data_IF_284753657181
#
_entry.id   IF_284753657181
#
_cell.length_a   1.000
_cell.length_b   1.000
_cell.length_c   1.000
_cell.angle_alpha   90.00
_cell.angle_beta   90.00
_cell.angle_gamma   90.00
#
_symmetry.space_group_name_H-M   'P 1'
#
loop_
_entity.id
_entity.type
_entity.pdbx_description
1 polymer ?
#
# COMPACT_ATOMS: atom_id res chain seq x y z
N UNK A 1 60.11 -73.36 57.15
CA UNK A 1 60.33 -73.49 55.65
C UNK A 1 60.09 -74.49 54.96
N UNK A 2 58.85 -73.98 53.46
CA UNK A 2 58.82 -74.12 52.82
C UNK A 2 57.89 -72.93 51.69
N UNK A 3 58.67 -72.22 50.56
CA UNK A 3 58.39 -71.67 50.07
C UNK A 3 57.55 -72.46 48.37
N UNK A 4 56.41 -72.14 48.58
CA UNK A 4 55.65 -72.98 47.19
C UNK A 4 56.03 -71.58 46.48
N UNK A 5 57.15 -71.95 45.36
CA UNK A 5 56.93 -70.79 44.07
C UNK A 5 55.50 -71.08 43.35
N UNK A 6 54.78 -69.69 43.52
CA UNK A 6 53.77 -69.63 42.26
C UNK A 6 54.06 -69.25 41.11
N UNK A 7 53.78 -70.40 40.25
CA UNK A 7 53.92 -70.31 38.79
C UNK A 7 52.99 -69.25 38.14
N UNK A 8 53.71 -67.89 37.62
CA UNK A 8 53.07 -67.34 36.91
C UNK A 8 52.61 -67.94 35.45
N UNK A 9 51.36 -68.51 35.19
CA UNK A 9 50.80 -68.54 34.09
C UNK A 9 51.02 -67.04 33.25
N UNK A 10 51.80 -67.04 31.78
CA UNK A 10 51.87 -65.66 31.31
C UNK A 10 49.95 -65.46 30.28
N UNK A 11 49.52 -64.48 31.06
CA UNK A 11 48.36 -63.92 30.19
C UNK A 11 48.96 -63.89 28.42
N UNK A 12 47.81 -63.98 27.93
CA UNK A 12 47.60 -63.99 26.16
C UNK A 12 47.49 -62.15 26.20
N UNK A 13 48.75 -61.90 25.43
CA UNK A 13 48.69 -60.65 24.67
C UNK A 13 47.56 -59.87 23.98
N UNK A 14 46.79 -58.84 24.51
CA UNK A 14 46.11 -58.49 23.66
C UNK A 14 46.07 -57.50 22.76
N UNK A 15 46.31 -58.19 21.38
CA UNK A 15 46.58 -56.99 20.48
C UNK A 15 45.70 -56.74 19.62
N UNK A 16 44.32 -56.80 19.96
CA UNK A 16 43.18 -56.47 19.03
C UNK A 16 42.14 -56.00 19.66
N UNK A 17 41.87 -54.71 20.24
CA UNK A 17 41.02 -54.15 21.28
C UNK A 17 39.58 -53.68 20.32
N UNK A 18 39.53 -54.42 19.50
CA UNK A 18 38.10 -53.72 18.67
C UNK A 18 37.42 -54.72 18.90
N UNK A 19 37.18 -55.67 19.05
CA UNK A 19 35.94 -57.02 19.08
C UNK A 19 35.96 -57.79 20.30
N UNK A 20 35.50 -57.29 21.47
CA UNK A 20 34.84 -57.36 22.92
C UNK A 20 33.69 -56.80 22.88
N UNK A 21 32.78 -57.49 22.49
CA UNK A 21 31.50 -57.26 22.96
C UNK A 21 31.22 -57.77 24.30
N UNK A 22 30.31 -56.73 24.91
CA UNK A 22 30.22 -56.35 26.57
C UNK A 22 29.78 -57.90 26.71
N UNK A 23 29.47 -58.93 25.82
CA UNK A 23 28.70 -60.35 26.10
C UNK A 23 29.59 -61.44 26.71
N UNK A 24 30.95 -61.25 25.85
CA UNK A 24 31.92 -61.85 26.04
C UNK A 24 32.86 -61.68 27.46
N UNK A 25 33.04 -60.22 27.83
CA UNK A 25 33.68 -60.20 29.25
C UNK A 25 33.20 -60.47 30.29
N UNK A 26 31.37 -60.93 30.45
CA UNK A 26 30.70 -61.10 31.20
C UNK A 26 30.97 -62.49 31.88
N UNK A 27 30.50 -63.37 30.32
CA UNK A 27 31.09 -64.67 30.68
C UNK A 27 32.15 -64.96 30.88
N UNK A 28 33.41 -64.52 30.53
CA UNK A 28 35.16 -64.54 30.97
C UNK A 28 34.58 -64.80 32.77
N UNK A 29 33.86 -63.67 32.97
CA UNK A 29 33.97 -63.36 34.27
C UNK A 29 33.33 -64.37 35.57
N UNK A 30 32.10 -64.58 34.82
CA UNK A 30 31.37 -65.34 35.94
C UNK A 30 31.87 -67.19 35.63
N UNK A 31 32.68 -67.75 34.60
CA UNK A 31 33.58 -69.07 34.74
C UNK A 31 35.01 -68.77 35.58
N UNK A 32 35.70 -67.25 35.46
CA UNK A 32 36.21 -66.92 36.63
C UNK A 32 36.15 -67.03 38.21
N UNK A 33 34.60 -66.84 38.04
CA UNK A 33 34.59 -66.30 39.79
C UNK A 33 33.55 -67.90 40.44
N UNK A 34 33.17 -69.07 39.23
CA UNK A 34 33.25 -70.56 39.79
C UNK A 34 34.33 -71.07 40.01
N UNK A 35 35.56 -70.68 39.32
CA UNK A 35 36.88 -71.34 40.30
C UNK A 35 37.86 -70.92 41.01
N UNK A 36 37.31 -69.73 41.93
CA UNK A 36 38.00 -69.12 43.03
C UNK A 36 37.11 -68.85 44.23
N UNK A 37 37.44 -69.02 45.15
CA UNK A 37 36.76 -68.70 46.61
C UNK A 37 36.95 -67.20 47.12
N UNK A 38 36.54 -66.21 46.38
CA UNK A 38 36.73 -64.88 46.42
C UNK A 38 35.39 -63.98 46.85
N UNK A 39 34.52 -64.99 47.16
CA UNK A 39 33.58 -64.59 48.18
C UNK A 39 33.16 -63.41 48.17
N UNK A 40 33.65 -61.90 48.58
CA UNK A 40 32.95 -60.76 48.24
C UNK A 40 33.70 -59.93 47.58
N UNK A 41 34.88 -60.23 47.13
CA UNK A 41 35.57 -59.39 46.06
C UNK A 41 35.33 -59.97 44.48
N UNK A 42 34.53 -61.27 44.22
CA UNK A 42 33.94 -62.02 43.03
C UNK A 42 32.52 -60.95 42.64
N UNK A 43 32.30 -60.56 43.97
CA UNK A 43 30.61 -60.31 43.59
C UNK A 43 30.56 -58.40 43.10
N UNK A 44 31.83 -58.21 44.32
CA UNK A 44 31.78 -56.63 43.47
C UNK A 44 32.13 -56.51 42.32
N UNK A 45 33.46 -57.10 42.24
CA UNK A 45 33.85 -57.20 40.55
C UNK A 45 32.68 -57.16 39.64
N UNK A 46 31.93 -58.20 39.84
CA UNK A 46 30.79 -58.37 39.23
C UNK A 46 30.00 -57.61 38.76
N UNK A 47 29.55 -56.56 39.88
CA UNK A 47 28.27 -55.64 40.39
C UNK A 47 29.39 -54.77 39.50
N UNK A 48 30.72 -53.76 39.69
CA UNK A 48 31.18 -53.17 38.90
C UNK A 48 31.27 -53.36 37.45
N UNK A 49 31.18 -54.54 36.84
CA UNK A 49 31.36 -54.75 35.62
C UNK A 49 29.73 -54.74 34.76
N UNK A 50 28.60 -54.87 35.95
CA UNK A 50 27.38 -54.39 35.61
C UNK A 50 27.14 -53.19 35.08
N UNK A 51 27.58 -52.46 36.03
CA UNK A 51 27.34 -50.72 35.91
C UNK A 51 28.64 -50.56 35.16
N UNK A 52 29.85 -51.01 34.64
CA UNK A 52 30.40 -50.55 33.77
C UNK A 52 30.05 -50.60 32.36
N UNK A 53 28.99 -51.86 32.25
CA UNK A 53 28.50 -51.91 30.87
C UNK A 53 27.28 -50.87 30.60
N UNK A 54 26.57 -51.02 31.53
CA UNK A 54 25.13 -49.61 31.57
C UNK A 54 25.71 -48.42 31.43
N UNK A 55 26.77 -48.09 32.28
CA UNK A 55 27.45 -46.91 31.81
C UNK A 55 27.67 -46.56 30.31
N UNK A 56 28.35 -47.43 29.77
CA UNK A 56 29.14 -47.66 28.22
C UNK A 56 27.86 -47.37 27.35
N UNK A 57 26.67 -48.70 27.84
CA UNK A 57 25.88 -48.20 27.13
C UNK A 57 25.00 -46.97 26.72
N UNK A 58 24.53 -46.18 28.24
CA UNK A 58 24.47 -44.90 28.23
C UNK A 58 25.16 -44.16 27.42
N UNK A 59 26.33 -43.91 27.50
CA UNK A 59 27.43 -43.10 26.94
C UNK A 59 26.87 -43.58 25.40
N UNK A 60 27.10 -44.56 24.79
CA UNK A 60 26.94 -45.08 23.04
C UNK A 60 25.12 -44.37 22.79
N UNK A 61 24.37 -44.25 23.75
CA UNK A 61 23.08 -43.68 23.11
C UNK A 61 22.94 -42.35 23.45
N UNK A 62 23.94 -41.46 24.58
CA UNK A 62 23.79 -40.21 24.50
C UNK A 62 25.01 -39.75 23.55
N UNK A 63 25.77 -40.20 23.16
CA UNK A 63 26.67 -39.96 21.98
C UNK A 63 25.77 -40.31 20.92
N UNK A 64 25.07 -40.80 20.49
CA UNK A 64 24.54 -41.50 19.06
C UNK A 64 23.12 -40.18 19.10
N UNK A 65 22.87 -40.04 20.22
CA UNK A 65 21.69 -38.94 20.32
C UNK A 65 22.30 -37.29 20.01
N UNK A 66 23.40 -37.37 20.39
CA UNK A 66 24.07 -35.83 20.24
C UNK A 66 24.91 -36.07 18.60
N UNK A 67 25.56 -36.87 18.07
CA UNK A 67 25.01 -36.64 16.58
C UNK A 67 24.65 -36.45 16.15
N UNK A 68 23.50 -37.24 16.03
CA UNK A 68 21.45 -36.76 15.54
C UNK A 68 21.41 -35.81 15.26
N UNK A 69 21.44 -34.54 17.02
CA UNK A 69 21.01 -34.04 16.63
C UNK A 69 21.97 -32.32 16.45
N UNK A 70 23.18 -32.75 16.22
CA UNK A 70 24.21 -32.16 15.38
C UNK A 70 23.97 -31.85 14.40
N UNK A 71 23.73 -33.21 13.62
CA UNK A 71 23.72 -33.06 12.14
C UNK A 71 22.23 -32.79 11.59
N UNK A 72 20.87 -32.84 12.53
CA UNK A 72 19.54 -32.14 12.59
C UNK A 72 20.16 -30.37 12.60
N UNK A 73 21.03 -29.87 13.97
CA UNK A 73 21.01 -28.48 14.00
C UNK A 73 22.02 -28.38 12.49
N UNK A 74 22.89 -28.69 11.94
CA UNK A 74 23.87 -28.74 10.35
C UNK A 74 22.82 -27.87 9.55
N UNK A 75 22.41 -29.22 9.51
CA UNK A 75 20.67 -29.32 7.98
C UNK A 75 20.31 -28.38 8.18
N UNK A 76 19.64 -27.75 9.82
CA UNK A 76 18.17 -26.61 9.86
C UNK A 76 19.31 -25.34 8.99
N UNK A 77 21.00 -25.33 9.76
CA UNK A 77 21.54 -24.05 9.41
C UNK A 77 21.62 -24.12 8.23
N UNK A 78 21.83 -25.18 7.25
CA UNK A 78 22.48 -25.11 5.93
C UNK A 78 20.82 -24.91 5.38
N UNK A 79 19.47 -25.57 5.62
CA UNK A 79 18.43 -24.72 5.23
C UNK A 79 18.38 -23.33 4.66
N UNK A 80 18.21 -22.77 5.88
CA UNK A 80 18.19 -21.17 6.58
C UNK A 80 19.33 -20.58 6.37
N UNK A 81 20.36 -20.95 5.19
CA UNK A 81 21.76 -20.21 4.56
C UNK A 81 22.50 -19.14 5.90
N UNK A 82 22.29 -19.80 6.99
CA UNK A 82 22.65 -19.18 8.13
C UNK A 82 24.34 -19.64 8.96
N UNK A 83 25.20 -18.87 8.86
CA UNK A 83 26.58 -18.68 9.30
C UNK A 83 26.40 -18.65 10.47
N UNK A 84 27.32 -19.33 11.23
CA UNK A 84 27.43 -18.80 12.79
C UNK A 84 29.15 -18.55 12.82
N UNK A 85 29.55 -17.58 13.80
CA UNK A 85 31.31 -16.96 13.83
C UNK A 85 30.90 -16.80 15.43
N UNK A 86 32.65 -16.93 16.26
CA UNK A 86 32.38 -16.43 17.41
C UNK A 86 34.12 -15.87 17.59
N UNK A 87 33.87 -14.88 18.23
CA UNK A 87 35.10 -14.18 18.19
C UNK A 87 35.30 -14.17 20.11
N UNK A 88 36.45 -15.05 20.52
CA UNK A 88 36.94 -14.99 21.90
C UNK A 88 38.93 -13.34 22.02
N UNK A 89 37.55 -12.20 22.59
CA UNK A 89 38.27 -11.43 22.18
C UNK A 89 39.94 -10.90 23.16
N UNK A 90 39.83 -11.53 24.58
CA UNK A 90 41.23 -12.13 25.09
C UNK A 90 42.33 -12.88 24.21
N UNK A 91 42.07 -13.94 23.55
CA UNK A 91 42.62 -14.15 22.54
C UNK A 91 42.90 -14.03 21.02
N UNK A 92 41.69 -12.89 20.68
CA UNK A 92 42.09 -12.74 19.39
C UNK A 92 41.36 -13.72 18.43
N UNK A 93 40.85 -14.98 19.06
CA UNK A 93 40.51 -16.02 18.07
C UNK A 93 38.98 -16.23 17.73
N UNK A 94 39.15 -15.83 16.07
CA UNK A 94 38.08 -15.68 15.49
C UNK A 94 37.61 -17.61 15.24
N UNK A 95 36.75 -17.85 15.10
CA UNK A 95 35.75 -19.11 14.80
C UNK A 95 34.49 -19.01 13.70
N UNK A 96 34.45 -19.76 12.54
CA UNK A 96 33.55 -19.66 11.85
C UNK A 96 33.08 -20.99 11.58
N UNK A 97 31.61 -20.97 11.34
CA UNK A 97 31.03 -22.43 10.73
C UNK A 97 31.42 -22.74 8.95
N UNK A 98 31.04 -23.62 8.48
CA UNK A 98 31.24 -24.09 7.12
C UNK A 98 30.32 -23.07 6.49
N UNK A 99 29.05 -23.09 7.18
CA UNK A 99 28.46 -21.83 6.27
C UNK A 99 28.78 -20.81 6.55
N UNK A 100 29.60 -20.09 7.12
CA UNK A 100 30.10 -18.55 7.20
C UNK A 100 30.68 -18.69 5.79
N UNK A 101 31.44 -19.11 6.06
CA UNK A 101 32.98 -19.58 4.62
C UNK A 101 31.75 -19.41 3.18
N UNK A 102 30.69 -20.33 3.10
CA UNK A 102 29.37 -19.85 2.19
C UNK A 102 29.20 -19.09 2.03
N UNK A 103 28.48 -18.30 3.03
CA UNK A 103 27.52 -17.12 3.20
C UNK A 103 28.53 -16.09 2.42
N UNK A 104 29.78 -15.92 2.94
CA UNK A 104 31.27 -15.06 2.51
C UNK A 104 31.82 -15.15 1.15
N UNK A 105 31.50 -16.41 0.44
CA UNK A 105 32.09 -17.21 -0.59
C UNK A 105 33.59 -17.20 -0.75
N UNK A 106 33.86 -17.64 0.91
CA UNK A 106 35.10 -17.77 1.07
C UNK A 106 35.76 -19.43 0.79
N UNK A 107 37.29 -19.45 0.66
CA UNK A 107 37.98 -20.74 0.62
C UNK A 107 37.73 -21.46 2.30
N UNK A 108 37.67 -22.52 2.52
CA UNK A 108 37.50 -22.90 4.09
C UNK A 108 39.23 -23.33 4.38
N UNK A 109 39.93 -22.97 3.41
CA UNK A 109 41.43 -22.85 4.01
C UNK A 109 41.76 -21.77 4.46
N UNK A 110 41.75 -20.83 3.96
CA UNK A 110 41.80 -19.80 5.05
C UNK A 110 40.85 -19.61 6.29
N UNK A 111 42.24 -19.20 7.48
CA UNK A 111 41.99 -18.95 8.32
C UNK A 111 40.61 -17.87 8.90
N UNK A 112 39.86 -17.66 9.65
CA UNK A 112 38.98 -17.04 10.10
C UNK A 112 39.88 -15.68 10.43
N UNK A 113 39.69 -15.15 9.69
CA UNK A 113 40.49 -13.18 10.45
C UNK A 113 38.99 -12.37 9.82
N UNK A 114 39.38 -10.82 10.74
CA UNK A 114 38.93 -9.69 10.05
C UNK A 114 38.57 -9.27 9.19
N UNK A 115 40.06 -9.28 8.61
CA UNK A 115 40.26 -8.62 7.28
C UNK A 115 39.35 -9.48 5.93
N UNK A 116 40.29 -10.88 6.51
CA UNK A 116 39.21 -11.41 5.29
C UNK A 116 37.63 -11.40 5.11
N UNK A 117 36.90 -10.93 6.52
CA UNK A 117 35.87 -10.64 6.49
C UNK A 117 35.35 -9.42 5.90
N UNK A 118 36.06 -8.55 6.31
CA UNK A 118 35.74 -7.03 6.03
C UNK A 118 36.10 -6.82 4.42
N UNK A 119 37.24 -7.42 3.44
CA UNK A 119 37.23 -7.46 2.32
C UNK A 119 36.08 -7.86 1.44
N UNK A 120 34.93 -8.64 1.76
CA UNK A 120 33.89 -9.05 1.55
C UNK A 120 32.81 -7.95 1.54
N UNK A 121 32.75 -7.26 2.86
CA UNK A 121 31.59 -5.57 2.75
C UNK A 121 31.87 -5.03 1.39
N UNK A 122 30.92 -4.54 0.91
CA UNK A 122 30.25 -3.70 0.06
C UNK A 122 30.77 -2.30 0.62
N UNK A 123 31.94 -1.40 -0.26
CA UNK A 123 32.35 -0.34 -0.71
C UNK A 123 31.33 0.44 0.16
N UNK A 124 30.49 0.78 -0.38
CA UNK A 124 29.40 1.42 0.45
C UNK A 124 28.94 0.98 2.18
N UNK A 125 28.91 0.54 2.51
CA UNK A 125 28.70 -0.25 3.22
C UNK A 125 29.72 -0.42 4.53
N UNK A 126 30.63 -0.67 4.17
CA UNK A 126 32.07 -0.76 4.81
C UNK A 126 32.24 0.13 6.30
N UNK A 127 32.29 1.06 5.97
CA UNK A 127 32.10 2.08 7.06
C UNK A 127 31.64 2.18 8.30
N UNK A 128 30.26 1.94 7.77
CA UNK A 128 29.09 1.53 8.47
C UNK A 128 29.06 0.14 9.49
N UNK A 129 29.87 -0.68 8.89
CA UNK A 129 30.00 -2.19 9.64
C UNK A 129 31.19 -2.22 10.21
N UNK A 130 32.20 -1.54 9.93
CA UNK A 130 33.53 -1.49 10.52
C UNK A 130 32.97 -0.44 11.83
N UNK A 131 32.98 0.62 12.03
CA UNK A 131 32.48 1.72 13.34
C UNK A 131 31.91 0.27 14.20
N UNK A 132 30.74 -0.01 13.40
CA UNK A 132 29.94 -1.25 14.17
C UNK A 132 30.67 -2.02 15.25
N UNK A 133 31.56 -2.38 14.31
CA UNK A 133 32.41 -3.70 14.58
C UNK A 133 33.26 -3.29 15.90
N UNK A 134 33.70 -2.10 16.25
CA UNK A 134 34.53 -1.18 16.93
C UNK A 134 33.76 -1.05 18.47
N UNK A 135 32.41 -0.61 17.90
CA UNK A 135 31.37 -0.59 18.69
C UNK A 135 30.86 -1.77 20.06
N UNK A 136 30.53 -3.02 19.07
CA UNK A 136 30.31 -4.21 19.58
C UNK A 136 32.02 -4.30 20.87
N UNK A 137 33.35 -4.11 19.94
CA UNK A 137 34.30 -4.57 21.31
C UNK A 137 34.14 -3.49 22.50
N UNK A 138 33.66 -2.54 22.56
CA UNK A 138 33.21 -1.34 23.56
C UNK A 138 32.27 -1.70 24.36
N UNK A 139 31.50 -2.76 23.91
CA UNK A 139 30.27 -3.24 24.63
C UNK A 139 28.53 -2.38 24.53
N UNK A 140 29.06 -1.72 23.27
CA UNK A 140 27.58 -0.16 23.18
C UNK A 140 27.50 -0.40 21.09
N UNK A 141 26.50 -1.77 21.11
CA UNK A 141 26.36 -1.64 19.63
C UNK A 141 25.27 -1.99 19.27
N UNK A 142 24.44 -1.79 18.26
CA UNK A 142 23.20 -2.16 17.95
C UNK A 142 23.04 -3.77 17.25
N UNK A 143 22.44 -4.79 18.04
CA UNK A 143 22.59 -6.38 17.94
C UNK A 143 22.59 -7.07 16.24
N UNK A 144 22.14 -6.08 15.42
CA UNK A 144 22.19 -6.60 14.33
C UNK A 144 22.38 -5.16 13.06
N UNK A 145 22.47 -5.95 12.07
CA UNK A 145 23.01 -5.43 10.78
C UNK A 145 22.29 -6.05 9.28
N UNK A 146 22.07 -5.30 8.34
CA UNK A 146 21.40 -5.72 6.71
C UNK A 146 22.36 -5.13 6.32
N UNK A 147 23.30 -5.73 5.25
CA UNK A 147 24.32 -5.10 4.48
C UNK A 147 24.44 -5.79 3.10
N UNK A 148 25.49 -5.34 2.27
CA UNK A 148 25.86 -6.05 1.30
C UNK A 148 27.70 -6.60 1.13
N UNK A 149 27.20 -7.42 0.46
CA UNK A 149 29.04 -7.81 0.44
C UNK A 149 29.00 -8.32 -0.92
N UNK A 150 30.18 -8.74 -1.31
CA UNK A 150 30.70 -8.73 -2.66
C UNK A 150 31.03 -10.51 -2.43
N UNK A 151 30.86 -10.97 -3.65
CA UNK A 151 31.64 -12.59 -4.04
C UNK A 151 32.28 -12.81 -4.77
N UNK A 152 33.28 -13.74 -5.41
CA UNK A 152 34.63 -13.63 -5.84
C UNK A 152 34.72 -13.02 -7.44
N UNK A 153 33.17 -13.56 -7.71
CA UNK A 153 32.68 -12.94 -9.05
C UNK A 153 32.47 -11.81 -9.03
N UNK A 154 32.81 -11.14 -7.76
CA UNK A 154 31.75 -9.29 -7.97
C UNK A 154 29.99 -9.06 -7.71
N UNK A 155 29.44 -10.24 -7.64
CA UNK A 155 27.89 -10.23 -7.66
C UNK A 155 27.91 -9.68 -6.08
N UNK A 156 26.13 -8.68 -5.61
CA UNK A 156 26.02 -8.60 -4.37
C UNK A 156 25.11 -9.60 -4.21
N UNK A 157 25.50 -10.17 -2.69
CA UNK A 157 24.67 -10.70 -1.49
C UNK A 157 24.14 -9.35 -0.04
N UNK A 158 23.10 -9.80 -0.11
CA UNK A 158 22.14 -9.04 1.08
C UNK A 158 22.50 -10.21 2.35
N UNK A 159 23.27 -10.03 3.19
CA UNK A 159 23.37 -10.59 4.11
C UNK A 159 22.61 -9.76 5.19
N UNK A 160 21.73 -10.56 6.91
CA UNK A 160 21.51 -10.11 7.79
C UNK A 160 22.46 -11.21 8.87
N UNK A 161 23.23 -9.89 10.07
CA UNK A 161 23.94 -10.22 10.89
C UNK A 161 22.77 -9.79 12.48
N UNK A 162 23.66 -11.22 13.16
CA UNK A 162 22.67 -10.40 14.67
C UNK A 162 23.94 -11.22 15.23
N UNK A 163 24.45 -10.66 16.70
CA UNK A 163 24.84 -11.35 17.33
C UNK A 163 25.15 -10.76 19.09
N UNK A 164 25.46 -11.71 19.62
CA UNK A 164 25.53 -11.27 21.68
C UNK A 164 27.05 -11.27 21.90
N UNK A 165 26.97 -10.01 22.69
CA UNK A 165 28.31 -10.20 23.31
C UNK A 165 28.35 -10.87 24.88
N UNK A 166 29.14 -11.49 24.98
CA UNK A 166 29.16 -11.86 26.46
C UNK A 166 30.34 -11.22 27.70
N UNK A 167 29.68 -11.20 28.71
CA UNK A 167 30.63 -10.02 29.46
C UNK A 167 30.94 -11.15 31.05
N UNK A 168 32.17 -10.75 31.05
CA UNK A 168 32.58 -11.44 32.93
C UNK A 168 31.89 -10.51 33.62
N UNK A 169 32.03 -11.50 35.34
CA UNK A 169 31.62 -11.01 36.48
C UNK A 169 31.94 -9.04 36.63
N UNK A 170 32.80 -8.90 36.07
CA UNK A 170 33.42 -7.50 36.17
C UNK A 170 32.27 -6.32 34.97
N UNK A 171 31.81 -6.83 34.25
CA UNK A 171 30.79 -6.03 32.89
C UNK A 171 31.94 -5.76 31.91
N UNK A 172 33.02 -6.75 31.68
CA UNK A 172 33.82 -6.40 30.78
C UNK A 172 33.88 -7.23 29.27
N UNK A 173 33.61 -7.13 28.35
CA UNK A 173 33.29 -8.05 27.38
C UNK A 173 34.36 -8.96 26.73
N UNK A 174 34.18 -10.37 26.75
CA UNK A 174 35.23 -11.80 27.16
C UNK A 174 34.79 -12.32 25.47
N UNK A 175 33.63 -12.06 24.89
CA UNK A 175 33.45 -13.45 23.52
C UNK A 175 31.89 -12.56 22.98
N UNK A 176 32.35 -12.35 21.89
CA UNK A 176 31.50 -12.03 21.18
C UNK A 176 30.74 -13.50 19.98
N UNK A 177 29.61 -13.95 19.90
CA UNK A 177 29.59 -15.02 18.57
C UNK A 177 27.85 -14.47 18.39
N UNK A 178 27.81 -14.81 16.85
CA UNK A 178 26.59 -14.23 16.32
C UNK A 178 26.58 -14.99 14.93
N UNK A 179 25.43 -14.78 14.14
CA UNK A 179 24.47 -15.29 13.30
C UNK A 179 25.17 -14.56 12.04
N UNK A 180 24.95 -14.71 10.80
CA UNK A 180 25.14 -14.18 9.26
C UNK A 180 24.30 -14.95 8.21
N UNK A 181 23.26 -14.17 8.00
CA UNK A 181 22.03 -15.19 7.31
C UNK A 181 21.85 -14.59 5.71
N UNK A 182 22.09 -15.61 4.35
CA UNK A 182 21.99 -14.57 3.75
C UNK A 182 20.77 -14.32 3.13
N UNK A 183 20.39 -12.96 2.98
CA UNK A 183 18.63 -13.01 2.47
C UNK A 183 18.34 -12.08 1.27
N UNK A 184 19.43 -12.79 0.38
CA UNK A 184 19.64 -12.09 -1.00
C UNK A 184 17.90 -12.37 -1.98
N UNK A 185 17.44 -13.70 -1.92
CA UNK A 185 16.19 -14.10 -2.22
C UNK A 185 15.24 -12.93 -1.87
N UNK A 186 15.26 -13.05 -0.48
CA UNK A 186 14.10 -12.21 0.36
C UNK A 186 14.46 -10.63 -0.17
N UNK A 187 15.31 -10.24 -0.20
CA UNK A 187 15.51 -8.94 -0.45
C UNK A 187 15.24 -8.80 -2.21
N UNK A 188 15.45 -9.58 -3.00
CA UNK A 188 15.23 -9.64 -4.23
C UNK A 188 13.18 -9.64 -4.41
N UNK A 189 12.78 -10.79 -3.73
CA UNK A 189 11.56 -10.79 -3.61
C UNK A 189 10.50 -9.44 -3.33
N UNK A 190 11.56 -9.15 -1.88
CA UNK A 190 10.79 -7.31 -1.59
C UNK A 190 10.58 -6.37 -2.38
N UNK A 191 12.00 -6.52 -2.96
CA UNK A 191 12.13 -5.51 -4.38
C UNK A 191 11.40 -5.52 -5.59
N UNK A 192 11.04 -7.27 -6.05
CA UNK A 192 10.01 -7.20 -6.82
C UNK A 192 9.03 -6.98 -6.34
N UNK A 193 8.57 -7.07 -5.31
CA UNK A 193 7.13 -7.10 -5.16
C UNK A 193 6.68 -5.77 -4.76
N UNK A 194 7.78 -4.74 -4.09
CA UNK A 194 7.28 -3.00 -4.25
C UNK A 194 7.01 -2.66 -5.52
N UNK A 195 8.07 -3.39 -6.78
CA UNK A 195 8.08 -2.75 -8.32
C UNK A 195 6.38 -3.04 -8.80
N UNK A 196 6.43 -3.99 -8.38
CA UNK A 196 4.88 -4.62 -9.03
C UNK A 196 3.82 -3.86 -8.22
N UNK A 197 3.57 -3.86 -6.88
CA UNK A 197 3.17 -2.40 -6.23
C UNK A 197 2.39 -1.06 -7.09
N UNK A 198 3.90 -0.64 -6.73
CA UNK A 198 3.93 0.58 -7.56
C UNK A 198 3.27 0.38 -8.78
N UNK A 199 3.95 -0.21 -9.90
CA UNK A 199 3.21 -0.79 -11.28
C UNK A 199 1.73 -0.81 -11.11
N UNK A 200 1.09 -1.68 -10.30
CA UNK A 200 -0.55 -1.76 -9.91
C UNK A 200 -1.14 -0.77 -9.68
N UNK A 201 -0.65 -0.21 -8.80
CA UNK A 201 -1.33 1.35 -8.32
C UNK A 201 -1.32 2.23 -9.55
N UNK A 202 -0.24 2.45 -10.52
CA UNK A 202 -0.28 3.51 -11.43
C UNK A 202 -1.56 2.96 -12.84
N UNK A 203 -1.39 1.58 -12.66
CA UNK A 203 -2.29 1.12 -13.56
C UNK A 203 -3.85 1.05 -12.80
N UNK A 204 -4.28 0.51 -11.88
CA UNK A 204 -5.29 1.18 -11.42
C UNK A 204 -5.85 2.28 -11.51
N UNK A 205 -5.04 3.66 -11.11
CA UNK A 205 -4.99 4.78 -11.58
C UNK A 205 -5.18 5.46 -12.75
N UNK A 206 -4.63 5.12 -13.65
CA UNK A 206 -4.74 5.10 -15.19
C UNK A 206 -6.67 4.62 -15.81
N UNK A 207 -6.56 3.26 -15.21
CA UNK A 207 -8.26 2.76 -15.75
C UNK A 207 -9.22 3.32 -15.10
N UNK A 208 -9.15 3.66 -13.14
CA UNK A 208 -10.32 4.86 -13.25
C UNK A 208 -10.13 5.68 -13.81
N UNK A 209 -9.58 6.56 -14.05
CA UNK A 209 -9.21 7.46 -15.05
C UNK A 209 -9.82 7.42 -16.28
N UNK A 210 -9.84 6.34 -16.89
CA UNK A 210 -10.29 6.10 -18.39
C UNK A 210 -12.20 5.45 -17.92
N UNK A 211 -11.90 4.83 -17.49
CA UNK A 211 -13.57 4.65 -16.88
C UNK A 211 -14.05 5.90 -16.44
N UNK A 212 -13.89 6.71 -15.66
CA UNK A 212 -14.60 7.82 -15.79
C UNK A 212 -14.82 8.78 -16.77
N UNK A 213 -13.32 8.90 -17.59
CA UNK A 213 -13.68 9.93 -18.76
C UNK A 213 -14.77 8.99 -19.63
N UNK A 214 -14.83 7.60 -19.56
CA UNK A 214 -15.87 7.04 -20.46
C UNK A 214 -17.32 7.12 -20.64
N UNK A 215 -17.80 6.85 -19.16
CA UNK A 215 -18.64 7.41 -18.55
C UNK A 215 -19.02 8.76 -18.09
N UNK A 216 -18.42 9.51 -18.38
CA UNK A 216 -19.04 10.78 -18.49
C UNK A 216 -18.76 11.35 -20.04
N UNK A 217 -18.39 10.96 -20.98
CA UNK A 217 -18.29 11.00 -22.19
C UNK A 217 -20.03 10.29 -22.98
N UNK A 218 -20.11 9.15 -22.08
CA UNK A 218 -21.45 8.71 -22.12
C UNK A 218 -22.77 9.29 -22.17
N UNK A 219 -22.56 10.05 -20.38
CA UNK A 219 -23.74 10.78 -19.83
C UNK A 219 -23.42 12.48 -21.02
N UNK A 220 -22.50 12.61 -21.32
CA UNK A 220 -22.56 13.70 -21.81
C UNK A 220 -23.31 13.83 -23.26
N UNK A 221 -23.04 12.29 -24.45
CA UNK A 221 -24.00 11.80 -25.13
C UNK A 221 -25.50 12.06 -25.00
N UNK A 222 -25.97 11.12 -23.71
CA UNK A 222 -27.01 11.17 -23.49
C UNK A 222 -28.19 12.36 -23.74
N UNK A 223 -27.54 13.10 -22.70
CA UNK A 223 -27.71 14.51 -22.49
C UNK A 223 -27.92 15.18 -23.49
N UNK A 224 -26.90 15.47 -24.57
CA UNK A 224 -26.31 16.37 -25.66
C UNK A 224 -28.01 15.67 -26.87
N UNK A 225 -28.08 13.95 -26.34
CA UNK A 225 -29.41 13.10 -27.59
C UNK A 225 -30.79 14.03 -26.92
N UNK A 226 -30.82 14.52 -25.58
CA UNK A 226 -31.76 14.73 -24.54
C UNK A 226 -32.45 16.06 -25.10
N UNK A 227 -31.47 17.20 -25.33
CA UNK A 227 -31.50 18.40 -25.37
C UNK A 227 -31.75 18.65 -27.19
N UNK A 228 -31.16 17.87 -27.46
CA UNK A 228 -31.31 17.68 -29.55
C UNK A 228 -32.91 18.17 -29.81
N UNK A 229 -33.56 17.55 -28.94
CA UNK A 229 -35.21 17.83 -29.54
C UNK A 229 -35.79 19.38 -28.94
N UNK A 230 -34.75 20.42 -28.10
CA UNK A 230 -35.19 21.06 -27.38
C UNK A 230 -34.60 22.64 -28.49
N UNK A 231 -33.74 22.59 -29.50
CA UNK A 231 -32.85 23.35 -30.70
C UNK A 231 -31.64 23.73 -30.48
N UNK A 232 -31.37 22.99 -29.41
CA UNK A 232 -30.19 23.45 -28.44
C UNK A 232 -28.97 22.86 -28.91
N UNK A 233 -27.73 23.73 -29.69
CA UNK A 233 -26.92 23.27 -30.65
C UNK A 233 -25.56 22.47 -29.82
N UNK A 234 -26.02 21.99 -28.54
CA UNK A 234 -25.11 20.93 -27.56
C UNK A 234 -23.85 22.17 -26.54
N UNK A 235 -23.70 23.30 -27.61
CA UNK A 235 -22.96 24.08 -27.10
C UNK A 235 -22.89 24.70 -25.85
N UNK A 236 -24.34 25.28 -25.52
CA UNK A 236 -24.90 25.09 -24.20
C UNK A 236 -24.47 24.51 -23.22
N UNK A 237 -24.15 23.14 -22.94
CA UNK A 237 -24.08 22.16 -21.84
C UNK A 237 -22.63 22.42 -21.55
N UNK A 238 -21.51 22.68 -22.65
CA UNK A 238 -20.31 22.65 -22.25
C UNK A 238 -20.02 24.17 -21.79
N UNK A 239 -20.34 25.02 -22.51
CA UNK A 239 -20.75 26.66 -21.69
C UNK A 239 -21.14 27.11 -20.43
N UNK A 240 -22.23 25.77 -19.86
CA UNK A 240 -23.27 26.30 -18.60
C UNK A 240 -21.98 25.09 -17.31
N UNK A 241 -21.24 23.80 -17.98
CA UNK A 241 -20.36 23.69 -17.31
C UNK A 241 -19.38 24.30 -17.03
N UNK A 242 -18.69 25.08 -17.96
CA UNK A 242 -17.50 25.73 -17.52
C UNK A 242 -17.08 26.95 -16.19
N UNK A 243 -19.15 27.83 -17.01
CA UNK A 243 -19.57 28.72 -15.87
C UNK A 243 -19.11 28.39 -14.43
N UNK A 244 -20.39 27.10 -14.51
CA UNK A 244 -20.22 26.14 -12.95
C UNK A 244 -19.12 26.20 -12.59
N UNK A 245 -17.93 25.57 -13.13
CA UNK A 245 -16.26 25.46 -12.80
C UNK A 245 -15.90 27.03 -12.75
N UNK A 246 -16.18 27.97 -13.46
CA UNK A 246 -15.07 29.09 -13.07
C UNK A 246 -16.06 29.59 -11.83
N UNK A 247 -17.14 29.96 -11.57
CA UNK A 247 -18.12 30.64 -10.47
C UNK A 247 -17.95 29.71 -9.45
N UNK A 248 -17.68 28.55 -9.17
CA UNK A 248 -17.45 27.44 -7.82
C UNK A 248 -16.13 27.87 -8.05
N UNK A 249 -15.24 27.79 -8.55
CA UNK A 249 -13.52 27.96 -7.89
C UNK A 249 -13.15 29.42 -7.50
N UNK A 250 -13.67 30.42 -8.41
CA UNK A 250 -13.76 31.81 -7.71
C UNK A 250 -14.96 31.77 -6.00
N UNK A 251 -15.27 31.51 -6.20
CA UNK A 251 -16.04 31.47 -5.07
C UNK A 251 -15.40 31.13 -3.38
N UNK A 252 -15.15 29.48 -3.86
CA UNK A 252 -13.84 29.52 -3.01
C UNK A 252 -12.42 30.19 -2.97
N UNK A 253 -11.85 30.80 -3.84
CA UNK A 253 -10.88 31.24 -3.89
C UNK A 253 -11.14 32.73 -3.14
N UNK A 254 -12.35 33.45 -2.78
CA UNK A 254 -12.94 34.55 -2.44
C UNK A 254 -13.06 34.20 -0.82
N UNK A 255 -13.06 32.66 -0.15
CA UNK A 255 -13.37 32.36 0.68
C UNK A 255 -14.65 32.50 1.14
N UNK A 256 -15.49 32.59 0.00
CA UNK A 256 -17.40 32.48 0.45
C UNK A 256 -17.48 31.14 0.52
N UNK A 257 -18.45 30.47 1.19
CA UNK A 257 -18.69 29.24 1.11
C UNK A 257 -17.60 27.97 1.23
N UNK A 258 -16.65 28.51 2.23
CA UNK A 258 -14.96 27.60 2.30
C UNK A 258 -15.94 26.30 2.44
N UNK A 259 -16.81 26.01 3.42
CA UNK A 259 -16.85 24.71 4.03
C UNK A 259 -17.79 23.96 3.18
N UNK A 260 -18.37 24.36 2.33
CA UNK A 260 -19.33 24.22 0.79
C UNK A 260 -18.65 23.32 -0.25
N UNK A 261 -17.56 24.55 -0.45
CA UNK A 261 -16.64 24.47 -1.79
C UNK A 261 -15.30 23.55 -1.39
N UNK A 262 -15.02 22.17 -1.76
CA UNK A 262 -13.44 21.80 -2.22
C UNK A 262 -13.50 21.55 -2.96
N UNK A 263 -12.48 20.81 -3.48
CA UNK A 263 -11.80 20.01 -4.80
C UNK A 263 -12.76 19.48 -5.02
N UNK A 264 -13.17 18.52 -5.04
CA UNK A 264 -14.50 17.52 -5.09
C UNK A 264 -15.87 18.50 -5.82
N UNK A 265 -16.25 19.00 -4.79
CA UNK A 265 -17.45 19.86 -5.28
C UNK A 265 -17.34 20.47 -6.48
N UNK A 266 -16.43 21.31 -6.84
CA UNK A 266 -15.62 21.75 -8.06
C UNK A 266 -15.83 20.80 -9.15
N UNK A 267 -15.57 19.71 -9.14
CA UNK A 267 -15.41 18.76 -10.11
C UNK A 267 -16.95 18.36 -10.39
N UNK A 268 -17.33 17.66 -9.05
CA UNK A 268 -19.09 17.15 -9.16
C UNK A 268 -20.39 18.19 -9.85
N UNK A 269 -19.62 19.33 -9.31
CA UNK A 269 -20.78 20.22 -10.33
C UNK A 269 -20.55 21.02 -11.47
N UNK A 270 -19.02 20.35 -11.81
CA UNK A 270 -18.25 20.70 -13.29
C UNK A 270 -19.08 19.82 -14.21
N UNK A 271 -19.34 18.40 -13.76
CA UNK A 271 -19.56 17.50 -14.76
C UNK A 271 -21.05 17.13 -14.40
N UNK A 272 -21.87 17.66 -13.33
CA UNK A 272 -23.29 17.69 -13.11
C UNK A 272 -24.16 18.30 -13.95
N UNK A 273 -23.70 19.91 -13.42
CA UNK A 273 -24.39 21.12 -14.32
C UNK A 273 -24.87 20.37 -16.07
N UNK A 274 -24.74 19.15 -16.84
CA UNK A 274 -25.19 19.50 -17.77
C UNK A 274 -26.12 18.39 -17.76
N UNK A 275 -26.82 17.78 -16.41
CA UNK A 275 -27.87 16.93 -15.74
C UNK A 275 -29.20 17.96 -15.88
N UNK A 276 -29.48 19.79 -15.29
CA UNK A 276 -30.25 20.32 -14.77
C UNK A 276 -31.54 19.77 -15.74
N UNK A 277 -31.36 19.67 -17.19
CA UNK A 277 -32.39 19.79 -17.75
C UNK A 277 -32.80 18.31 -18.31
N UNK A 278 -32.47 17.71 -17.77
CA UNK A 278 -32.45 16.25 -17.85
C UNK A 278 -34.01 15.53 -18.21
N UNK A 279 -34.39 16.64 -17.43
CA UNK A 279 -36.36 15.77 -16.79
C UNK A 279 -37.26 16.33 -18.38
N UNK A 280 -36.50 16.83 -19.24
CA UNK A 280 -36.91 17.54 -20.62
C UNK A 280 -37.57 16.60 -21.43
N UNK A 281 -36.81 15.61 -21.33
CA UNK A 281 -37.45 14.14 -22.46
C UNK A 281 -38.76 13.45 -22.03
N UNK A 282 -39.20 14.13 -20.78
CA UNK A 282 -40.83 13.82 -19.85
C UNK A 282 -41.66 14.30 -20.71
N UNK A 283 -41.10 15.61 -20.99
CA UNK A 283 -42.47 16.69 -21.62
C UNK A 283 -42.35 15.97 -23.06
N UNK A 284 -44.04 16.40 -23.41
CA UNK A 284 -44.73 16.64 -24.55
C UNK A 284 -43.80 17.39 -25.65
N UNK A 285 -43.94 16.59 -26.66
CA UNK A 285 -43.06 17.29 -27.59
C UNK A 285 -43.90 18.87 -28.18
N UNK A 286 -45.65 18.49 -27.81
CA UNK A 286 -46.37 20.14 -28.66
C UNK A 286 -46.53 21.22 -27.45
N UNK A 287 -45.68 20.74 -26.28
CA UNK A 287 -45.21 21.84 -25.17
C UNK A 287 -43.68 22.62 -25.57
N UNK A 288 -42.89 21.28 -25.69
CA UNK A 288 -41.68 21.75 -25.50
C UNK A 288 -40.67 22.20 -27.06
N UNK A 289 -41.63 22.00 -28.01
CA UNK A 289 -41.31 22.41 -29.44
C UNK A 289 -42.38 23.55 -30.35
N UNK A 290 -43.20 24.12 -28.81
CA UNK A 290 -44.22 24.88 -29.33
C UNK A 290 -43.68 25.97 -29.95
N UNK A 291 -44.06 26.76 -30.98
CA UNK A 291 -43.71 27.95 -31.42
C UNK A 291 -44.10 28.57 -30.81
N UNK A 292 -44.14 29.60 -29.51
CA UNK A 292 -44.51 30.69 -29.25
C UNK A 292 -44.74 30.78 -27.96
N UNK A 293 -45.57 31.87 -27.40
CA UNK A 293 -45.55 31.38 -25.78
C UNK A 293 -46.62 30.16 -25.31
N UNK A 294 -46.08 29.62 -24.28
CA UNK A 294 -46.76 28.57 -23.77
C UNK A 294 -48.17 29.14 -22.60
N UNK A 295 -49.28 28.52 -23.11
CA UNK A 295 -50.50 28.80 -21.92
C UNK A 295 -50.37 28.56 -20.71
N UNK A 296 -50.70 29.37 -19.15
CA UNK A 296 -50.39 28.73 -17.78
C UNK A 296 -50.29 27.64 -17.83
N UNK A 297 -51.11 26.26 -18.60
CA UNK A 297 -51.37 25.15 -18.42
C UNK A 297 -50.22 24.48 -18.86
N UNK A 298 -49.67 24.90 -20.20
CA UNK A 298 -48.80 24.05 -20.46
C UNK A 298 -47.30 24.51 -19.72
N UNK A 299 -47.31 25.99 -19.06
CA UNK A 299 -46.20 26.24 -18.60
C UNK A 299 -46.00 25.53 -16.83
N UNK A 300 -47.27 25.17 -16.42
CA UNK A 300 -47.44 24.12 -15.35
C UNK A 300 -46.60 22.64 -15.77
N UNK A 301 -46.66 22.63 -16.80
CA UNK A 301 -46.31 21.46 -17.30
C UNK A 301 -45.00 21.31 -17.59
N UNK A 302 -44.47 22.37 -18.23
CA UNK A 302 -43.17 22.68 -18.76
C UNK A 302 -42.13 22.49 -17.36
N UNK A 303 -42.90 22.61 -16.17
CA UNK A 303 -42.28 23.04 -15.09
C UNK A 303 -41.85 21.74 -13.78
N UNK A 304 -42.88 20.59 -14.48
CA UNK A 304 -42.86 19.24 -14.22
C UNK A 304 -41.26 18.69 -14.56
N UNK A 305 -39.93 19.45 -15.23
CA UNK A 305 -39.27 18.77 -16.00
C UNK A 305 -37.94 18.77 -14.53
N UNK A 306 -38.44 19.51 -14.07
CA UNK A 306 -37.27 19.79 -12.70
C UNK A 306 -37.63 18.76 -12.37
N UNK A 307 -38.69 18.19 -11.52
CA UNK A 307 -39.16 16.82 -10.51
C UNK A 307 -39.33 15.66 -11.30
N UNK A 308 -38.82 15.55 -12.37
CA UNK A 308 -38.60 14.33 -13.55
C UNK A 308 -37.24 13.83 -13.91
N UNK A 309 -36.53 15.18 -14.01
CA UNK A 309 -34.88 15.31 -13.78
C UNK A 309 -34.56 14.56 -12.35
N UNK A 310 -35.08 15.05 -10.87
CA UNK A 310 -34.64 15.02 -9.88
C UNK A 310 -35.29 13.28 -9.53
N UNK A 311 -36.59 13.03 -9.80
CA UNK A 311 -36.96 11.38 -9.70
C UNK A 311 -35.81 10.48 -10.70
N UNK A 312 -35.24 10.86 -11.98
CA UNK A 312 -34.36 10.06 -12.73
C UNK A 312 -33.10 9.58 -11.56
N UNK A 313 -32.83 10.92 -11.50
CA UNK A 313 -31.20 10.93 -10.53
C UNK A 313 -31.67 10.03 -9.15
N UNK A 314 -32.46 10.64 -8.77
CA UNK A 314 -33.03 9.66 -7.00
C UNK A 314 -32.74 8.48 -7.31
N UNK A 315 -33.60 7.94 -8.61
CA UNK A 315 -33.41 6.04 -8.63
C UNK A 315 -31.71 5.73 -8.68
N UNK A 316 -30.83 6.74 -9.43
CA UNK A 316 -29.74 6.29 -9.32
C UNK A 316 -28.94 6.63 -7.62
N UNK A 317 -29.31 7.24 -6.89
CA UNK A 317 -28.75 8.10 -5.57
C UNK A 317 -29.22 6.58 -4.80
N UNK A 318 -30.37 6.20 -4.57
CA UNK A 318 -31.00 5.21 -3.88
C UNK A 318 -30.09 3.81 -4.07
N UNK A 319 -29.20 4.25 -5.34
CA UNK A 319 -28.45 2.49 -5.17
C UNK A 319 -27.06 2.87 -5.06
N UNK A 320 -26.53 4.27 -4.85
CA UNK A 320 -25.23 4.69 -4.70
C UNK A 320 -25.54 5.89 -4.03
N UNK A 321 -25.68 6.00 -2.66
CA UNK A 321 -25.88 7.03 -1.75
C UNK A 321 -24.92 7.94 -1.49
N UNK A 322 -23.35 7.02 -1.25
CA UNK A 322 -22.28 7.94 -1.29
C UNK A 322 -21.78 8.87 -2.91
N UNK A 323 -22.29 8.92 -3.89
CA UNK A 323 -22.11 9.06 -5.34
C UNK A 323 -22.38 10.52 -5.15
N UNK A 324 -21.42 11.37 -4.71
CA UNK A 324 -21.53 12.64 -4.52
C UNK A 324 -21.76 13.34 -5.85
N UNK A 325 -21.71 13.25 -6.87
CA UNK A 325 -21.78 13.58 -8.31
C UNK A 325 -23.49 13.28 -8.28
N UNK A 326 -23.56 12.06 -8.12
CA UNK A 326 -25.37 12.18 -8.45
C UNK A 326 -26.17 13.11 -7.73
N UNK A 327 -25.96 13.25 -6.01
CA UNK A 327 -26.62 14.26 -5.50
C UNK A 327 -26.72 15.71 -5.88
N UNK A 328 -24.80 16.29 -5.69
CA UNK A 328 -25.41 17.57 -6.68
C UNK A 328 -25.92 17.77 -8.13
N UNK A 329 -26.09 16.86 -8.49
CA UNK A 329 -27.25 16.43 -10.35
C UNK A 329 -28.28 16.88 -9.28
N UNK A 330 -28.79 15.73 -8.69
CA UNK A 330 -30.37 15.57 -7.67
C UNK A 330 -30.85 17.22 -7.55
N UNK A 331 -29.73 17.81 -7.01
CA UNK A 331 -29.81 19.12 -6.33
C UNK A 331 -29.48 20.44 -7.65
N UNK A 332 -28.93 20.29 -8.37
CA UNK A 332 -29.48 20.56 -9.71
C UNK A 332 -30.60 20.91 -10.61
N UNK A 333 -30.78 19.52 -10.85
CA UNK A 333 -32.06 19.55 -11.70
C UNK A 333 -32.80 19.87 -11.19
N UNK A 334 -33.35 20.04 -9.82
CA UNK A 334 -34.17 20.05 -8.63
C UNK A 334 -34.51 21.49 -8.96
N UNK A 335 -33.50 22.03 -8.64
CA UNK A 335 -34.08 23.47 -7.88
C UNK A 335 -33.38 24.93 -8.72
N UNK A 336 -32.37 24.65 -9.70
CA UNK A 336 -32.09 25.90 -11.11
C UNK A 336 -32.86 26.55 -11.08
N UNK A 337 -34.09 26.45 -10.92
CA UNK A 337 -35.06 27.37 -11.18
C UNK A 337 -35.79 27.98 -10.11
N UNK A 338 -34.93 27.70 -8.72
CA UNK A 338 -35.43 28.55 -7.62
C UNK A 338 -35.21 29.67 -7.78
N UNK A 339 -35.72 30.72 -6.88
CA UNK A 339 -35.16 32.31 -7.05
C UNK A 339 -34.71 32.69 -5.44
N UNK A 340 -33.85 33.57 -5.13
CA UNK A 340 -33.48 33.76 -4.11
C UNK A 340 -34.26 34.15 -2.86
N UNK A 341 -35.54 35.43 -3.62
CA UNK A 341 -36.40 35.48 -2.89
C UNK A 341 -37.76 34.48 -2.67
N UNK A 342 -37.72 33.44 -3.10
CA UNK A 342 -38.79 32.38 -2.82
C UNK A 342 -39.87 32.28 -4.17
N UNK A 343 -39.54 33.07 -5.13
CA UNK A 343 -40.62 33.15 -5.96
C UNK A 343 -40.30 31.94 -6.97
N UNK A 344 -39.35 31.32 -7.43
CA UNK A 344 -39.48 30.19 -8.43
C UNK A 344 -40.43 28.83 -8.01
N UNK A 345 -39.78 28.15 -8.79
CA UNK A 345 -40.77 27.29 -9.54
C UNK A 345 -41.90 26.14 -8.59
N UNK A 346 -40.94 25.52 -8.17
CA UNK A 346 -41.11 24.34 -7.07
C UNK A 346 -41.27 24.08 -5.71
N UNK A 347 -40.04 24.16 -5.25
CA UNK A 347 -39.63 23.98 -3.73
C UNK A 347 -40.08 25.32 -2.99
N UNK A 348 -40.11 26.29 -3.20
CA UNK A 348 -40.33 27.69 -2.17
C UNK A 348 -39.28 27.71 -1.35
N UNK A 349 -38.21 27.47 -2.12
CA UNK A 349 -36.73 27.19 -1.12
C UNK A 349 -36.37 28.79 -1.20
N UNK A 350 -35.83 29.48 -0.52
CA UNK A 350 -35.24 30.50 -0.28
C UNK A 350 -33.60 31.10 0.28
N UNK A 351 -33.14 32.28 -0.08
CA UNK A 351 -31.93 32.39 0.35
C UNK A 351 -31.01 31.21 0.56
N UNK A 352 -30.12 31.01 1.02
CA UNK A 352 -28.98 30.01 1.53
C UNK A 352 -29.93 28.53 1.58
N UNK A 353 -31.06 28.26 1.86
CA UNK A 353 -31.96 27.06 1.67
C UNK A 353 -31.67 26.84 0.41
N UNK A 354 -31.79 27.05 -0.53
CA UNK A 354 -31.81 26.73 -1.97
C UNK A 354 -29.93 26.42 -1.79
N UNK A 355 -29.87 25.04 -2.24
CA UNK A 355 -28.42 23.88 -2.51
C UNK A 355 -28.02 25.11 -3.33
N UNK A 356 -26.65 25.25 -2.89
CA UNK A 356 -25.41 25.92 -3.54
C UNK A 356 -24.84 25.75 -5.06
N UNK A 357 -24.85 24.50 -5.56
CA UNK A 357 -24.80 23.69 -6.79
C UNK A 357 -25.80 24.47 -7.48
N UNK A 358 -27.18 24.84 -7.18
CA UNK A 358 -28.37 25.11 -7.94
C UNK A 358 -28.00 26.61 -8.00
N UNK A 359 -27.94 26.96 -6.82
CA UNK A 359 -28.40 28.75 -7.08
C UNK A 359 -26.28 29.07 -8.28
N UNK A 360 -25.66 28.63 -8.13
CA UNK A 360 -25.20 28.42 -8.90
C UNK A 360 -25.12 28.39 -10.87
N UNK A 361 -25.73 27.22 -10.96
CA UNK A 361 -26.70 26.93 -12.17
C UNK A 361 -27.16 27.58 -12.45
N UNK A 362 -28.76 28.42 -12.08
CA UNK A 362 -29.15 29.32 -12.08
C UNK A 362 -28.90 30.77 -12.77
N UNK A 363 -27.52 30.88 -12.48
CA UNK A 363 -26.84 32.23 -12.79
C UNK A 363 -25.96 31.91 -14.61
N UNK A 364 -25.57 30.53 -14.73
CA UNK A 364 -24.28 29.91 -15.53
C UNK A 364 -26.01 30.10 -16.61
N UNK A 365 -26.93 29.71 -16.40
CA UNK A 365 -27.81 28.99 -17.28
C UNK A 365 -28.66 30.27 -17.61
N UNK A 366 -29.34 31.30 -16.96
CA UNK A 366 -30.07 32.41 -17.45
C UNK A 366 -28.56 33.36 -18.21
N UNK A 367 -27.58 33.38 -17.69
CA UNK A 367 -26.03 34.09 -18.61
C UNK A 367 -26.28 33.51 -20.15
N UNK A 368 -26.37 32.01 -20.49
CA UNK A 368 -26.24 31.36 -21.22
C UNK A 368 -27.56 31.91 -22.18
N UNK A 369 -28.54 31.80 -21.30
CA UNK A 369 -30.05 31.84 -22.36
C UNK A 369 -30.04 33.57 -22.55
N UNK A 370 -29.15 34.11 -21.80
CA UNK A 370 -29.39 35.76 -21.99
C UNK A 370 -28.44 35.95 -23.87
N UNK A 371 -27.44 35.49 -23.76
CA UNK A 371 -26.06 34.84 -24.76
C UNK A 371 -26.54 34.12 -25.84
N UNK A 372 -27.36 34.00 -25.77
CA UNK A 372 -27.98 32.83 -26.90
C UNK A 372 -29.07 33.00 -27.70
N UNK A 373 -29.02 32.95 -29.07
CA UNK A 373 -29.61 33.58 -29.89
C UNK A 373 -31.28 32.43 -29.68
N UNK A 374 -32.53 32.79 -29.48
CA UNK A 374 -33.40 31.62 -29.63
C UNK A 374 -34.19 32.12 -30.86
N UNK A 375 -35.09 31.21 -31.14
CA UNK A 375 -36.47 31.15 -32.21
C UNK A 375 -36.72 32.34 -32.10
N UNK A 376 -37.27 33.09 -30.83
CA UNK A 376 -38.16 34.31 -30.25
C UNK A 376 -37.53 35.75 -30.09
N UNK A 377 -36.28 35.22 -29.82
CA UNK A 377 -35.40 36.38 -29.17
C UNK A 377 -34.05 36.58 -29.49
N UNK A 378 -33.38 37.53 -30.32
CA UNK A 378 -32.45 37.83 -30.56
C UNK A 378 -30.92 38.10 -29.16
N UNK A 379 -29.87 37.25 -29.37
CA UNK A 379 -29.41 37.36 -28.20
C UNK A 379 -28.62 38.40 -27.75
N UNK A 380 -28.72 38.76 -26.61
CA UNK A 380 -27.93 40.16 -26.22
C UNK A 380 -26.55 40.21 -26.43
N UNK A 381 -26.06 41.57 -25.94
CA UNK A 381 -24.76 41.81 -25.77
C UNK A 381 -24.34 41.29 -24.41
N UNK A 382 -22.78 40.86 -24.29
CA UNK A 382 -22.29 41.07 -22.97
C UNK A 382 -23.02 41.54 -21.46
N UNK A 383 -22.87 43.05 -22.18
CA UNK A 383 -22.52 44.17 -21.10
C UNK A 383 -24.26 44.16 -20.77
N UNK A 384 -25.21 43.60 -21.46
CA UNK A 384 -26.72 43.53 -21.12
C UNK A 384 -27.12 42.66 -20.45
N UNK A 385 -26.02 41.44 -20.53
CA UNK A 385 -26.49 40.49 -19.84
C UNK A 385 -26.03 40.51 -18.51
N UNK A 386 -24.77 41.09 -18.39
CA UNK A 386 -24.40 41.25 -17.37
C UNK A 386 -25.03 42.33 -16.15
N UNK A 387 -25.80 43.19 -16.86
CA UNK A 387 -26.90 44.58 -16.55
C UNK A 387 -27.73 43.28 -15.82
N UNK A 388 -28.65 42.22 -16.72
CA UNK A 388 -29.72 41.70 -15.90
C UNK A 388 -29.38 40.96 -14.93
N UNK A 389 -28.14 40.32 -15.05
CA UNK A 389 -27.82 39.28 -14.01
C UNK A 389 -27.79 40.42 -12.39
N UNK A 390 -27.15 41.60 -13.14
CA UNK A 390 -27.02 42.37 -11.47
C UNK A 390 -28.22 43.14 -11.04
N UNK A 391 -28.91 43.66 -11.65
CA UNK A 391 -30.71 43.34 -11.33
C UNK A 391 -30.79 42.56 -10.86
N UNK A 392 -31.12 40.98 -10.77
CA UNK A 392 -31.42 40.05 -10.42
C UNK A 392 -31.16 39.93 -8.98
N UNK A 393 -30.09 40.75 -8.77
CA UNK A 393 -29.60 40.47 -7.15
C UNK A 393 -30.08 40.62 -6.08
N UNK A 394 -30.10 39.48 -5.26
CA UNK A 394 -30.73 39.65 -4.16
C UNK A 394 -32.45 39.54 -4.44
N UNK A 395 -32.79 39.09 -5.47
CA UNK A 395 -34.06 38.62 -5.79
C UNK A 395 -34.14 37.11 -6.43
N UNK A 396 -33.71 37.03 -7.89
CA UNK A 396 -33.36 35.78 -8.62
C UNK A 396 -32.27 35.64 -7.82
N UNK A 397 -30.74 35.96 -7.97
CA UNK A 397 -29.68 35.34 -7.71
C UNK A 397 -29.18 35.49 -6.26
N UNK A 398 -28.41 34.96 -6.00
CA UNK A 398 -27.83 34.88 -4.80
C UNK A 398 -26.86 36.09 -4.75
N UNK A 399 -26.85 37.06 -4.02
CA UNK A 399 -26.10 38.21 -3.93
C UNK A 399 -24.42 37.90 -4.26
N UNK A 400 -23.90 36.90 -3.14
CA UNK A 400 -22.76 36.77 -2.82
C UNK A 400 -22.10 35.90 -4.24
N UNK A 401 -23.07 35.64 -4.86
CA UNK A 401 -22.55 34.96 -6.35
C UNK A 401 -22.56 35.38 -7.70
N UNK A 402 -23.23 36.44 -7.45
CA UNK A 402 -23.52 37.94 -8.62
C UNK A 402 -22.32 38.68 -7.94
N UNK A 403 -21.66 39.30 -6.94
CA UNK A 403 -20.49 39.93 -6.88
C UNK A 403 -19.04 39.14 -7.50
N UNK A 404 -19.11 37.83 -7.08
CA UNK A 404 -17.62 36.92 -8.08
C UNK A 404 -18.29 36.97 -9.63
N UNK A 405 -19.70 36.84 -9.59
CA UNK A 405 -19.63 37.09 -11.13
C UNK A 405 -19.21 38.10 -12.05
N UNK A 406 -19.72 39.40 -10.64
CA UNK A 406 -19.09 40.33 -11.76
C UNK A 406 -18.11 40.38 -12.02
N UNK A 407 -17.23 39.97 -11.34
CA UNK A 407 -15.74 40.15 -11.04
C UNK A 407 -14.88 39.04 -11.91
N UNK A 408 -15.52 38.19 -12.64
CA UNK A 408 -15.42 37.45 -13.06
C UNK A 408 -15.58 37.92 -15.32
N UNK A 409 -16.22 38.84 -15.35
CA UNK A 409 -16.79 39.06 -16.41
C UNK A 409 -16.04 38.80 -17.67
N UNK A 410 -14.99 38.77 -17.33
CA UNK A 410 -14.51 38.77 -18.50
C UNK A 410 -13.93 37.51 -18.96
N UNK A 411 -13.64 36.57 -17.92
CA UNK A 411 -13.76 35.13 -17.94
C UNK A 411 -15.01 34.38 -18.74
N UNK A 412 -16.18 34.62 -18.50
CA UNK A 412 -17.36 34.40 -18.30
C UNK A 412 -18.21 34.43 -20.22
N UNK A 413 -17.30 36.26 -20.63
CA UNK A 413 -17.16 36.54 -22.02
C UNK A 413 -16.41 35.78 -22.77
N UNK A 414 -15.28 35.14 -22.25
CA UNK A 414 -14.31 34.53 -23.17
C UNK A 414 -14.83 32.81 -23.41
N UNK A 415 -15.45 32.20 -22.32
CA UNK A 415 -16.38 31.02 -22.06
C UNK A 415 -17.17 31.22 -23.67
N UNK A 416 -17.98 31.88 -23.60
CA UNK A 416 -19.08 32.01 -24.77
C UNK A 416 -18.23 32.00 -25.88
N UNK A 417 -17.42 33.09 -26.13
CA UNK A 417 -16.93 33.02 -27.71
C UNK A 417 -15.51 32.37 -27.80
N UNK A 418 -15.48 31.25 -27.04
CA UNK A 418 -14.47 30.12 -27.35
C UNK A 418 -15.37 29.09 -27.86
N UNK A 419 -16.38 28.64 -27.71
CA UNK A 419 -17.57 27.75 -27.82
C UNK A 419 -17.75 27.87 -29.21
N UNK A 420 -18.06 29.00 -29.69
CA UNK A 420 -18.34 29.78 -30.79
C UNK A 420 -17.53 29.53 -32.02
N UNK A 421 -16.30 29.34 -31.85
CA UNK A 421 -14.85 29.36 -32.09
C UNK A 421 -14.82 27.79 -32.59
N UNK A 422 -15.30 27.03 -32.50
CA UNK A 422 -15.26 25.22 -32.28
C UNK A 422 -16.49 24.90 -33.47
N UNK A 423 -16.96 25.12 -33.12
CA UNK A 423 -18.46 25.12 -34.14
C UNK A 423 -17.77 25.30 -35.12
N UNK A 424 -17.96 26.37 -35.59
CA UNK A 424 -17.39 26.80 -37.22
C UNK A 424 -15.90 26.47 -37.76
N UNK A 425 -14.89 25.65 -36.95
CA UNK A 425 -14.20 24.84 -37.63
C UNK A 425 -14.49 23.38 -38.09
N UNK A 426 -15.88 23.47 -37.26
CA UNK A 426 -16.26 21.96 -37.34
C UNK A 426 -17.22 21.87 -39.16
N UNK A 427 -17.65 23.02 -39.36
CA UNK A 427 -18.78 22.66 -40.52
C UNK A 427 -17.85 22.85 -42.05
#
# INVERSE_FOLDING_TARGET
MMTRKLRTKSFPSFSNAETCTNGHLLTMFDHLADQVDFGIHAKLISELMVRYAEMSKQLEEKNRALVLSDDARREAQRIAKLGNWSLDIHKQKLWWSDMMYRVLDLDPSIDPNLDAYFQRVHPEDYDRIYQSAIKVMEGDAPKEHRYRILTKDGSIKWVHTQYVVDHDSSGKPVSVHGTIQDITEQKTAEEKLKRYNTKLEEMVREKVREISESQMATIYALVKLAESRDDDTGEHIVRTSEYCRLLATALRASGHYSDEIDDAFVENITKASPLHDIGKVGIPDVILLKPGRLTPEEFDTMKTHVTLGYNTLAMVHNQYPENAFVRVGMDIARYHHEKWDGSGYNGKLHGTAIPLAARIMAVADVYDALRSKRVYKDAFSHEKSMGIILQGSGNHFDPLLVEVFMQKNSAMQTIFESAHQISDSSK
#
